data_IF_427380710587
#
_entry.id   IF_427380710587
#
_cell.length_a   1.000
_cell.length_b   1.000
_cell.length_c   1.000
_cell.angle_alpha   90.00
_cell.angle_beta   90.00
_cell.angle_gamma   90.00
#
_symmetry.space_group_name_H-M   'P 1'
#
loop_
_entity.id
_entity.type
_entity.pdbx_description
1 polymer ?
#
# COMPACT_ATOMS: atom_id res chain seq x y z
N UNK A 1 -49.34 5.93 15.63
CA UNK A 1 -48.45 5.64 14.86
C UNK A 1 -47.18 5.85 15.67
N UNK A 2 -46.42 4.02 14.90
CA UNK A 2 -45.65 3.63 15.34
C UNK A 2 -44.79 3.05 14.21
N UNK A 3 -43.44 2.60 14.16
CA UNK A 3 -43.17 1.87 12.90
C UNK A 3 -43.40 0.59 13.10
N UNK A 4 -43.86 -0.05 11.01
CA UNK A 4 -43.65 0.76 10.37
C UNK A 4 -44.60 1.62 9.48
N UNK A 5 -45.59 2.22 9.89
CA UNK A 5 -46.42 2.84 9.95
C UNK A 5 -46.10 3.93 8.99
N UNK A 6 -46.28 4.37 7.85
CA UNK A 6 -45.65 5.24 6.97
C UNK A 6 -46.32 6.24 7.25
N UNK A 7 -47.20 6.87 8.27
CA UNK A 7 -47.49 7.82 9.14
C UNK A 7 -46.36 8.52 9.84
N UNK A 8 -45.30 7.72 10.70
CA UNK A 8 -44.56 7.93 11.39
C UNK A 8 -43.59 8.38 11.23
N UNK A 9 -43.12 7.91 9.51
CA UNK A 9 -42.13 8.81 8.83
C UNK A 9 -42.11 10.01 8.57
N UNK A 10 -42.97 10.03 8.02
CA UNK A 10 -43.95 11.48 7.53
C UNK A 10 -44.12 12.66 8.47
N UNK A 11 -44.54 12.58 10.26
CA UNK A 11 -44.11 12.55 11.27
C UNK A 11 -42.44 13.31 11.88
N UNK A 12 -41.97 12.16 11.16
CA UNK A 12 -39.90 12.45 11.90
C UNK A 12 -39.59 13.22 10.82
N UNK A 13 -40.25 13.36 9.53
CA UNK A 13 -38.84 14.17 8.54
C UNK A 13 -40.23 15.73 8.50
N UNK A 14 -41.50 16.27 8.93
CA UNK A 14 -41.94 16.99 9.17
C UNK A 14 -41.46 17.73 10.27
N UNK A 15 -41.32 17.08 11.37
CA UNK A 15 -40.67 17.47 12.88
C UNK A 15 -39.59 17.94 12.90
N UNK A 16 -38.73 17.35 12.25
CA UNK A 16 -36.95 17.45 12.50
C UNK A 16 -36.51 18.35 10.90
N UNK A 17 -37.54 18.68 10.10
CA UNK A 17 -37.44 19.56 8.79
C UNK A 17 -36.29 18.92 7.93
N UNK A 18 -35.88 18.02 8.75
CA UNK A 18 -34.33 17.58 7.11
C UNK A 18 -34.99 16.45 6.09
N UNK A 19 -34.35 16.27 5.33
CA UNK A 19 -34.78 16.46 3.91
C UNK A 19 -34.27 14.69 3.85
N UNK A 20 -35.08 13.81 3.46
CA UNK A 20 -35.13 12.39 3.75
C UNK A 20 -33.48 11.76 3.29
N UNK A 21 -33.19 12.89 1.98
CA UNK A 21 -31.77 11.90 1.43
C UNK A 21 -30.82 12.52 2.30
N UNK A 22 -31.40 13.26 3.63
CA UNK A 22 -30.03 13.54 4.67
C UNK A 22 -30.26 12.95 5.97
N UNK A 23 -30.97 12.26 6.05
CA UNK A 23 -31.37 11.24 7.02
C UNK A 23 -30.69 9.66 7.19
N UNK A 24 -30.38 9.46 7.98
CA UNK A 24 -29.66 7.96 8.28
C UNK A 24 -30.71 7.38 9.20
N UNK A 25 -31.56 5.78 8.78
CA UNK A 25 -32.04 5.43 10.01
C UNK A 25 -31.63 3.96 10.04
N UNK A 26 -31.28 3.65 11.42
CA UNK A 26 -30.81 2.56 11.89
C UNK A 26 -31.54 1.97 12.69
N UNK A 27 -31.79 0.63 12.54
CA UNK A 27 -33.28 -0.33 13.25
C UNK A 27 -32.83 -1.76 12.66
N UNK A 28 -32.95 -2.33 14.19
CA UNK A 28 -33.20 -3.79 13.72
C UNK A 28 -34.28 -4.56 13.07
N UNK A 29 -35.53 -3.99 12.67
CA UNK A 29 -36.49 -4.63 11.86
C UNK A 29 -36.66 -4.20 9.97
N UNK A 30 -36.17 -4.86 9.59
CA UNK A 30 -36.42 -5.05 7.95
C UNK A 30 -37.30 -4.70 7.58
N UNK A 31 -38.42 -4.02 8.43
CA UNK A 31 -39.82 -3.26 7.76
C UNK A 31 -39.50 -1.91 8.23
N UNK A 32 -39.58 -1.91 9.25
CA UNK A 32 -38.90 -0.46 9.43
C UNK A 32 -37.72 0.42 8.22
N UNK A 33 -36.79 -0.64 8.23
CA UNK A 33 -36.02 0.33 7.06
C UNK A 33 -36.63 0.38 6.07
N UNK A 34 -37.47 -0.19 5.39
CA UNK A 34 -38.18 -0.94 4.21
C UNK A 34 -38.93 0.66 4.19
N UNK A 35 -39.51 0.74 5.30
CA UNK A 35 -40.38 1.78 5.28
C UNK A 35 -39.95 3.39 5.27
N UNK A 36 -38.76 3.02 5.84
CA UNK A 36 -37.95 4.70 5.73
C UNK A 36 -37.11 4.68 4.63
N UNK A 37 -36.92 3.72 4.06
CA UNK A 37 -36.25 3.61 2.42
C UNK A 37 -37.23 4.39 1.38
N UNK A 38 -38.06 3.87 1.46
CA UNK A 38 -39.41 4.08 0.36
C UNK A 38 -39.62 6.21 0.51
N UNK A 39 -39.40 6.27 1.76
CA UNK A 39 -39.04 8.32 1.71
C UNK A 39 -37.79 8.66 1.06
N UNK A 40 -36.90 8.02 0.95
CA UNK A 40 -35.94 7.94 0.33
C UNK A 40 -34.60 8.76 1.87
N UNK A 41 -35.15 7.57 2.88
CA UNK A 41 -33.89 8.22 3.93
C UNK A 41 -33.25 6.78 3.33
N UNK A 42 -31.26 7.09 4.14
CA UNK A 42 -30.89 5.99 4.21
C UNK A 42 -30.36 4.89 5.02
N UNK A 43 -31.63 4.07 5.01
CA UNK A 43 -31.97 3.04 5.96
C UNK A 43 -30.74 2.00 5.97
N UNK A 44 -30.18 1.68 7.39
CA UNK A 44 -29.06 0.52 7.59
C UNK A 44 -29.95 -0.26 8.62
N UNK A 45 -30.15 -1.42 8.31
CA UNK A 45 -30.35 -2.50 9.26
C UNK A 45 -29.23 -2.95 9.76
N UNK A 46 -29.26 -3.23 11.25
CA UNK A 46 -28.47 -4.07 12.22
C UNK A 46 -29.06 -4.99 13.31
N UNK A 47 -28.20 -6.23 13.35
CA UNK A 47 -27.93 -7.32 13.93
C UNK A 47 -26.94 -7.37 15.22
N UNK A 48 -26.69 -7.57 15.93
CA UNK A 48 -25.88 -8.54 16.48
C UNK A 48 -24.66 -8.60 16.17
N UNK A 49 -24.79 -9.40 14.66
CA UNK A 49 -23.28 -9.85 13.99
C UNK A 49 -22.97 -8.29 13.00
N UNK A 50 -23.55 -7.76 12.87
CA UNK A 50 -23.59 -6.30 11.88
C UNK A 50 -23.07 -4.92 12.62
N UNK A 51 -22.99 -5.00 14.00
CA UNK A 51 -22.46 -3.78 14.53
C UNK A 51 -21.45 -2.84 14.28
N UNK A 52 -20.38 -4.01 14.10
CA UNK A 52 -18.79 -3.50 13.49
C UNK A 52 -18.88 -2.48 11.88
N UNK A 53 -19.56 -3.69 11.14
CA UNK A 53 -20.17 -2.94 9.93
C UNK A 53 -20.88 -1.73 9.92
N UNK A 54 -21.87 -1.61 10.32
CA UNK A 54 -22.63 -0.07 10.66
C UNK A 54 -21.80 1.03 11.53
N UNK A 55 -21.13 0.63 12.58
CA UNK A 55 -20.35 1.41 13.04
C UNK A 55 -18.99 2.00 12.00
N UNK A 56 -18.98 1.38 10.86
CA UNK A 56 -17.86 1.46 9.91
C UNK A 56 -18.29 2.33 8.59
N UNK A 57 -20.22 2.27 8.30
CA UNK A 57 -20.50 2.47 7.41
C UNK A 57 -21.06 3.87 7.74
N UNK A 58 -21.72 3.94 9.40
CA UNK A 58 -21.62 5.35 9.60
C UNK A 58 -20.47 6.47 9.71
N UNK A 59 -18.97 5.91 10.06
CA UNK A 59 -18.09 6.70 10.04
C UNK A 59 -17.40 7.09 8.49
N UNK A 60 -17.68 6.11 7.39
CA UNK A 60 -17.51 6.66 6.07
C UNK A 60 -18.64 7.83 5.76
N UNK A 61 -20.25 7.23 6.36
CA UNK A 61 -20.57 9.07 5.67
C UNK A 61 -21.03 10.01 6.54
N UNK A 62 -20.19 9.80 7.77
CA UNK A 62 -20.28 11.41 8.65
C UNK A 62 -18.89 11.92 8.83
N UNK A 63 -17.92 11.38 8.50
CA UNK A 63 -16.40 11.72 8.78
C UNK A 63 -16.21 11.54 7.60
N UNK A 64 -15.04 12.49 7.51
CA UNK A 64 -14.00 12.58 6.27
C UNK A 64 -12.72 11.91 6.53
N UNK A 65 -12.55 11.10 5.23
CA UNK A 65 -12.01 9.94 4.67
C UNK A 65 -10.34 10.56 4.92
N UNK A 66 -10.40 11.96 4.97
CA UNK A 66 -9.02 12.63 4.86
C UNK A 66 -8.83 12.13 6.50
N UNK A 67 -9.12 13.53 7.05
CA UNK A 67 -9.17 13.47 8.45
C UNK A 67 -9.02 12.53 9.48
N UNK A 68 -10.09 11.41 8.96
CA UNK A 68 -10.00 10.07 9.91
C UNK A 68 -8.50 9.57 9.64
N UNK A 69 -7.83 9.46 8.33
CA UNK A 69 -6.34 8.67 8.15
C UNK A 69 -5.53 9.27 8.50
N UNK A 70 -5.28 10.51 8.64
CA UNK A 70 -3.87 11.87 9.42
C UNK A 70 -4.90 11.59 10.89
N UNK A 71 -5.90 11.31 11.31
CA UNK A 71 -5.95 10.99 13.12
C UNK A 71 -5.44 9.73 12.98
N UNK A 72 -5.56 8.70 12.16
CA UNK A 72 -5.24 7.08 12.78
C UNK A 72 -3.51 7.00 12.23
N UNK A 73 -3.21 7.30 11.44
CA UNK A 73 -1.50 7.43 10.68
C UNK A 73 -0.82 8.03 12.23
N UNK A 74 -1.07 9.17 12.34
CA UNK A 74 -0.42 9.94 13.92
C UNK A 74 -0.50 8.89 14.76
N UNK A 75 -1.70 8.48 15.03
CA UNK A 75 -2.10 7.30 16.48
C UNK A 75 -1.39 6.59 16.38
N UNK A 76 -0.81 5.69 15.31
CA UNK A 76 -0.35 4.53 15.18
C UNK A 76 1.40 4.62 14.44
N UNK A 77 1.81 6.05 14.69
CA UNK A 77 3.34 6.07 14.21
C UNK A 77 4.49 5.17 14.46
N UNK A 78 5.14 4.94 13.86
CA UNK A 78 5.86 3.44 13.89
C UNK A 78 5.20 1.91 13.83
N UNK A 79 3.95 2.07 13.92
CA UNK A 79 3.15 0.96 14.43
C UNK A 79 1.87 0.22 12.75
N UNK A 80 2.45 0.72 11.71
CA UNK A 80 1.74 0.78 10.72
C UNK A 80 2.11 -0.53 10.05
N UNK A 81 2.01 -2.10 10.78
CA UNK A 81 2.12 -3.11 10.33
C UNK A 81 1.22 -3.82 9.38
N UNK A 82 1.34 -4.65 8.29
CA UNK A 82 1.46 -5.28 7.53
C UNK A 82 0.46 -6.26 8.18
N UNK A 83 -0.62 -7.16 8.13
CA UNK A 83 -0.97 -8.59 8.77
C UNK A 83 -1.64 -9.32 7.19
N UNK A 84 -1.45 -10.55 7.64
CA UNK A 84 -1.91 -11.73 6.37
C UNK A 84 -3.52 -11.97 6.86
N UNK A 85 -3.82 -11.79 5.49
CA UNK A 85 -4.99 -11.73 5.39
C UNK A 85 -5.93 -13.48 5.87
N UNK A 86 -6.45 -13.22 6.69
CA UNK A 86 -7.34 -14.83 7.71
C UNK A 86 -6.52 -15.46 8.39
N UNK A 87 -5.36 -14.33 8.91
CA UNK A 87 -4.29 -15.26 10.01
C UNK A 87 -4.08 -14.06 10.92
N UNK A 88 -4.00 -14.40 12.44
CA UNK A 88 -3.37 -13.24 13.13
C UNK A 88 -1.85 -13.19 13.12
N UNK A 89 -1.45 -12.92 11.84
CA UNK A 89 -0.23 -12.91 11.94
C UNK A 89 0.52 -11.44 11.76
N UNK A 90 1.03 -10.81 12.48
CA UNK A 90 1.48 -9.52 11.75
C UNK A 90 3.01 -9.48 11.12
N UNK A 91 3.22 -8.81 9.83
CA UNK A 91 4.30 -9.05 9.16
C UNK A 91 5.00 -7.08 9.00
N UNK A 92 6.26 -7.43 9.56
CA UNK A 92 7.17 -6.17 9.46
C UNK A 92 7.86 -5.87 8.28
N UNK A 93 7.27 -5.23 7.26
CA UNK A 93 7.66 -5.00 5.81
C UNK A 93 8.30 -3.56 5.74
N UNK A 94 9.45 -3.63 4.59
CA UNK A 94 10.36 -1.89 4.65
C UNK A 94 8.93 -1.31 3.56
N UNK A 95 8.59 -2.14 2.64
CA UNK A 95 7.41 -1.58 1.64
C UNK A 95 6.21 -0.52 1.88
N UNK A 96 5.65 -1.25 2.76
CA UNK A 96 4.66 0.00 2.87
C UNK A 96 5.35 1.09 3.99
N UNK A 97 6.17 0.93 4.45
CA UNK A 97 6.71 2.16 5.89
C UNK A 97 7.26 3.04 4.69
N UNK A 98 8.09 2.83 3.28
CA UNK A 98 8.67 3.92 2.77
C UNK A 98 7.19 4.31 2.20
N UNK A 99 6.47 3.57 1.07
CA UNK A 99 5.38 4.15 0.83
C UNK A 99 4.26 5.43 1.51
N UNK A 100 4.52 4.68 2.85
CA UNK A 100 4.05 5.94 4.17
C UNK A 100 4.68 7.31 3.88
N UNK A 101 6.04 7.02 4.01
CA UNK A 101 7.08 7.95 3.90
C UNK A 101 6.80 8.58 2.23
N UNK A 102 6.77 8.06 1.79
CA UNK A 102 6.88 8.72 0.39
C UNK A 102 5.35 9.64 0.01
N UNK A 103 4.47 9.10 0.88
CA UNK A 103 2.76 9.51 0.31
C UNK A 103 3.06 10.94 1.45
N UNK A 104 3.52 10.83 2.75
CA UNK A 104 3.02 12.02 3.72
C UNK A 104 4.58 12.95 4.01
N UNK A 105 5.25 12.50 3.37
CA UNK A 105 6.74 13.46 3.62
C UNK A 105 7.30 13.28 5.14
N UNK A 106 6.59 12.28 6.00
CA UNK A 106 6.93 12.75 7.74
C UNK A 106 7.66 10.91 7.78
N UNK A 107 9.03 11.23 8.19
CA UNK A 107 9.58 10.06 9.00
C UNK A 107 9.39 9.96 10.65
N UNK A 108 8.59 9.95 11.25
CA UNK A 108 8.19 9.83 12.30
C UNK A 108 7.18 9.10 12.28
N UNK A 109 6.16 8.77 10.85
CA UNK A 109 5.56 7.78 10.63
C UNK A 109 5.61 6.23 10.32
N UNK A 110 6.89 5.79 10.37
CA UNK A 110 7.68 4.93 9.96
C UNK A 110 8.47 3.94 10.25
N UNK A 111 8.64 2.63 10.47
CA UNK A 111 9.23 2.46 11.29
C UNK A 111 10.18 1.39 10.24
N UNK A 112 11.37 1.59 9.47
CA UNK A 112 12.55 0.98 8.54
C UNK A 112 13.55 0.14 9.15
N UNK A 113 13.93 -1.17 8.33
CA UNK A 113 15.23 -1.44 8.49
C UNK A 113 16.14 -0.64 7.43
N UNK A 114 16.86 -0.56 7.69
CA UNK A 114 17.95 -0.06 6.41
C UNK A 114 18.92 -1.19 6.06
N UNK A 115 19.34 -1.05 4.70
CA UNK A 115 19.81 -1.73 4.27
C UNK A 115 21.29 -2.00 4.76
N UNK A 116 22.67 -3.01 4.88
CA UNK A 116 23.88 -3.15 5.62
C UNK A 116 24.69 -1.86 5.27
N UNK A 117 24.62 -1.26 4.37
CA UNK A 117 25.43 -0.30 4.31
C UNK A 117 24.48 0.95 4.35
N UNK A 118 23.63 1.14 4.52
CA UNK A 118 23.15 2.63 4.55
C UNK A 118 23.65 2.95 6.03
N UNK A 119 24.14 4.22 5.62
CA UNK A 119 25.09 5.08 6.81
C UNK A 119 23.41 5.85 7.77
N UNK A 120 23.21 5.09 8.63
CA UNK A 120 22.11 5.51 9.61
C UNK A 120 23.23 5.91 11.12
N UNK A 121 23.15 6.77 11.24
CA UNK A 121 23.70 8.01 12.83
C UNK A 121 24.79 7.71 13.11
N UNK A 122 25.75 8.05 12.89
CA UNK A 122 27.32 8.95 13.65
C UNK A 122 28.56 7.77 14.75
N UNK A 123 27.96 6.75 14.25
CA UNK A 123 29.16 5.70 14.75
C UNK A 123 29.65 4.30 14.11
N UNK A 124 30.87 5.11 12.81
CA UNK A 124 31.87 4.44 12.04
C UNK A 124 32.49 3.63 12.97
N UNK A 125 32.03 1.98 12.15
CA UNK A 125 33.35 0.75 12.46
C UNK A 125 34.20 1.30 11.08
N UNK A 126 35.52 1.75 11.25
CA UNK A 126 36.25 1.61 10.03
C UNK A 126 36.25 0.91 9.39
N UNK A 127 35.82 0.63 8.60
CA UNK A 127 36.22 -0.48 7.01
C UNK A 127 35.87 0.52 6.13
N UNK A 128 37.24 0.90 5.73
CA UNK A 128 37.60 1.86 4.19
C UNK A 128 36.42 1.75 2.98
N UNK A 129 35.91 2.77 2.71
CA UNK A 129 34.41 3.22 1.55
C UNK A 129 35.84 2.59 0.46
N UNK A 130 35.56 1.10 0.24
CA UNK A 130 36.57 1.29 -1.52
C UNK A 130 35.26 1.47 -2.53
N UNK A 131 35.93 1.97 -3.63
CA UNK A 131 35.13 2.87 -4.51
C UNK A 131 34.25 1.51 -5.39
N UNK A 132 34.04 0.65 -4.67
CA UNK A 132 33.08 -0.80 -4.90
C UNK A 132 32.24 -1.50 -3.42
N UNK A 133 31.89 -0.35 -2.85
CA UNK A 133 30.74 -1.37 -2.17
C UNK A 133 29.87 -2.29 -2.95
N UNK A 134 29.66 -3.29 -2.26
CA UNK A 134 29.10 -4.69 -3.20
C UNK A 134 27.42 -3.86 -3.61
N UNK A 135 27.19 -3.26 -4.28
CA UNK A 135 25.65 -3.23 -4.64
C UNK A 135 24.52 -4.13 -3.82
N UNK A 136 24.93 -5.24 -3.44
CA UNK A 136 23.81 -6.78 -2.61
C UNK A 136 23.54 -5.93 -1.19
N UNK A 137 24.75 -5.17 -0.50
CA UNK A 137 24.64 -4.93 0.46
C UNK A 137 24.24 -3.21 1.05
N UNK A 138 23.31 -3.12 0.00
CA UNK A 138 22.84 -1.79 -0.22
C UNK A 138 21.33 -1.58 -0.47
N UNK A 139 20.51 -2.99 -1.62
CA UNK A 139 19.77 -2.93 -1.74
C UNK A 139 18.35 -3.44 -0.33
N UNK A 140 17.72 -2.99 -0.84
CA UNK A 140 16.20 -3.50 0.20
C UNK A 140 15.92 -4.70 0.39
N UNK A 141 15.00 -4.94 1.44
CA UNK A 141 14.77 -6.10 1.61
C UNK A 141 13.15 -6.04 2.06
N UNK A 142 12.22 -6.46 1.73
CA UNK A 142 10.83 -6.59 1.83
C UNK A 142 10.76 -6.90 3.08
N UNK A 143 10.98 -7.48 3.72
CA UNK A 143 10.97 -8.08 5.33
C UNK A 143 11.99 -7.22 6.61
N UNK A 144 11.36 -6.40 6.93
CA UNK A 144 11.82 -5.68 8.11
C UNK A 144 13.07 -7.12 9.25
N UNK A 145 12.21 -8.16 9.39
CA UNK A 145 12.24 -9.18 10.53
C UNK A 145 12.16 -10.65 9.70
N UNK A 146 12.58 -11.51 10.52
CA UNK A 146 12.85 -13.07 9.39
C UNK A 146 11.46 -13.13 8.66
N UNK A 147 11.73 -13.47 7.63
CA UNK A 147 10.64 -13.78 6.46
C UNK A 147 9.45 -15.10 6.62
N UNK A 148 8.56 -14.66 6.78
CA UNK A 148 7.26 -15.30 6.89
C UNK A 148 6.49 -16.08 5.88
N UNK A 149 6.11 -17.42 5.64
CA UNK A 149 5.54 -18.25 4.45
C UNK A 149 7.07 -18.22 3.38
N UNK A 150 8.32 -17.97 3.04
CA UNK A 150 9.21 -18.07 2.27
C UNK A 150 10.19 -18.97 2.76
N UNK A 151 11.70 -18.98 2.32
CA UNK A 151 12.92 -19.25 2.96
C UNK A 151 13.24 -19.03 4.05
N UNK A 152 14.37 -19.65 4.37
CA UNK A 152 14.96 -18.73 5.61
C UNK A 152 15.68 -17.90 5.34
N UNK A 153 16.23 -17.15 4.44
CA UNK A 153 16.68 -16.36 3.81
C UNK A 153 16.05 -16.08 2.60
N UNK A 154 15.49 -14.28 2.66
CA UNK A 154 14.77 -13.72 1.18
C UNK A 154 15.68 -13.18 1.24
N UNK A 155 16.24 -12.91 -0.60
CA UNK A 155 16.88 -11.77 -1.55
C UNK A 155 16.52 -10.81 -1.24
N UNK A 156 17.42 -9.38 -1.53
CA UNK A 156 16.88 -8.20 -1.57
C UNK A 156 15.78 -8.22 -3.00
N UNK A 157 14.95 -7.01 -2.67
CA UNK A 157 13.51 -7.23 -3.18
C UNK A 157 13.93 -5.96 -4.20
N UNK A 158 13.48 -5.86 -5.41
CA UNK A 158 13.30 -5.15 -6.43
C UNK A 158 12.70 -4.03 -6.29
N UNK A 159 11.39 -4.12 -5.37
CA UNK A 159 10.14 -3.21 -5.72
C UNK A 159 10.85 -2.75 -4.52
N UNK A 160 10.90 -2.85 -3.50
CA UNK A 160 11.00 -2.13 -2.17
C UNK A 160 12.34 -1.57 -2.43
N UNK A 161 13.57 -2.04 -2.86
CA UNK A 161 14.47 -1.00 -3.58
C UNK A 161 14.08 -0.03 -3.96
N UNK A 162 13.21 -0.36 -5.20
CA UNK A 162 12.72 1.01 -5.88
C UNK A 162 11.84 2.07 -5.17
N UNK A 163 10.87 1.57 -4.27
CA UNK A 163 10.41 2.23 -3.71
C UNK A 163 10.61 3.29 -2.59
N UNK A 164 12.34 2.67 -2.04
CA UNK A 164 13.08 4.10 -1.18
C UNK A 164 13.58 4.64 -2.16
N UNK A 165 14.12 4.53 -3.39
CA UNK A 165 14.74 5.77 -4.38
C UNK A 165 13.52 6.52 -4.40
N UNK A 166 12.40 6.13 -4.93
CA UNK A 166 10.97 6.98 -4.97
C UNK A 166 10.37 7.77 -3.72
N UNK A 167 10.59 7.32 -2.66
CA UNK A 167 9.68 7.58 -1.25
C UNK A 167 10.60 8.91 -0.76
N UNK A 168 12.21 8.57 -0.55
CA UNK A 168 13.48 9.36 0.05
C UNK A 168 13.10 10.32 0.00
N UNK A 169 13.35 11.64 0.90
CA UNK A 169 13.97 12.61 0.25
C UNK A 169 14.85 12.37 -0.32
N UNK A 170 15.48 13.63 -1.30
CA UNK A 170 16.25 14.00 -1.55
C UNK A 170 17.51 13.94 -1.03
N UNK A 171 18.20 14.64 -0.02
CA UNK A 171 19.20 14.52 1.36
C UNK A 171 19.11 13.04 1.56
N UNK A 172 18.62 12.31 1.63
CA UNK A 172 18.83 10.54 1.56
C UNK A 172 19.57 9.80 0.55
N UNK A 173 19.44 10.37 -0.62
CA UNK A 173 19.94 9.62 -1.75
C UNK A 173 21.32 9.57 -1.80
N UNK A 174 22.00 10.78 -1.43
CA UNK A 174 23.49 10.24 -0.55
C UNK A 174 23.85 9.19 0.00
N UNK A 175 22.97 8.70 0.83
CA UNK A 175 23.02 7.49 2.06
C UNK A 175 22.88 6.15 1.45
N UNK A 176 22.60 6.32 0.53
CA UNK A 176 22.13 4.94 -0.35
C UNK A 176 23.26 5.03 -1.63
N UNK A 177 23.11 3.89 -1.95
CA UNK A 177 23.76 2.67 -3.02
C UNK A 177 23.80 3.72 -3.84
N UNK A 178 24.79 3.64 -4.80
CA UNK A 178 24.91 4.37 -6.08
C UNK A 178 23.55 3.72 -6.98
N UNK A 179 22.56 4.99 -7.52
CA UNK A 179 21.74 4.27 -7.77
C UNK A 179 21.81 4.04 -9.61
N UNK A 180 23.04 4.45 -9.97
CA UNK A 180 23.76 3.62 -11.48
C UNK A 180 23.60 2.31 -11.25
N UNK A 181 24.60 1.80 -9.96
CA UNK A 181 24.85 0.50 -9.70
C UNK A 181 23.93 -0.55 -9.54
N UNK A 182 22.50 0.55 -9.06
CA UNK A 182 21.28 -0.71 -8.62
C UNK A 182 20.40 -0.38 -9.98
N UNK A 183 20.39 0.62 -10.91
CA UNK A 183 20.02 0.45 -12.41
C UNK A 183 20.32 -0.55 -13.51
N UNK A 184 21.69 -0.40 -13.05
CA UNK A 184 22.38 -1.80 -14.02
C UNK A 184 22.46 -3.10 -13.62
N UNK A 185 22.49 -3.50 -12.02
CA UNK A 185 21.49 -4.29 -11.30
C UNK A 185 20.44 -4.92 -12.07
N UNK A 186 19.37 -3.69 -12.08
CA UNK A 186 18.16 -4.41 -12.08
C UNK A 186 17.83 -4.27 -13.52
N UNK A 187 18.73 -3.28 -14.39
CA UNK A 187 18.99 -4.06 -16.33
C UNK A 187 19.32 -4.95 -16.21
N UNK A 188 20.34 -5.50 -15.91
CA UNK A 188 21.03 -6.93 -16.18
C UNK A 188 20.05 -7.55 -15.87
N UNK A 189 19.48 -8.48 -16.80
CA UNK A 189 18.92 -9.77 -16.90
C UNK A 189 19.58 -11.14 -17.45
N UNK A 190 18.59 -12.51 -16.67
CA UNK A 190 19.01 -13.00 -17.63
C UNK A 190 18.63 -13.49 -19.03
N UNK A 191 19.02 -14.50 -19.90
CA UNK A 191 18.65 -14.40 -21.80
C UNK A 191 17.02 -14.10 -21.89
N UNK A 192 15.99 -14.06 -20.95
CA UNK A 192 14.51 -14.16 -21.37
C UNK A 192 14.30 -12.09 -21.43
N UNK A 193 14.86 -11.17 -21.30
CA UNK A 193 14.85 -10.38 -21.61
C UNK A 193 13.34 -9.08 -20.46
N UNK A 194 13.36 -9.89 -19.37
CA UNK A 194 12.63 -9.52 -18.32
C UNK A 194 12.63 -8.90 -17.21
N UNK A 195 12.13 -8.17 -16.54
CA UNK A 195 12.60 -7.45 -14.87
C UNK A 195 11.66 -8.64 -13.73
N UNK A 196 13.00 -8.78 -13.20
CA UNK A 196 12.59 -9.70 -11.79
C UNK A 196 11.83 -8.81 -10.85
N UNK A 197 11.25 -9.22 -10.38
CA UNK A 197 10.66 -8.63 -8.79
C UNK A 197 11.45 -9.00 -7.38
N UNK A 198 13.09 -10.11 -7.77
CA UNK A 198 13.75 -9.79 -6.37
C UNK A 198 14.90 -10.19 -7.48
N UNK A 199 16.18 -9.70 -6.84
CA UNK A 199 17.70 -8.98 -7.20
C UNK A 199 17.99 -11.12 -6.98
N UNK A 200 17.40 -12.33 -7.58
CA UNK A 200 17.92 -13.61 -6.97
C UNK A 200 17.55 -14.18 -8.45
N UNK A 201 18.49 -14.72 -9.59
CA UNK A 201 18.42 -15.56 -10.15
C UNK A 201 17.94 -16.70 -10.10
N UNK A 202 17.86 -17.24 -8.97
CA UNK A 202 16.83 -18.31 -8.80
C UNK A 202 15.41 -18.14 -8.51
N UNK A 203 14.97 -16.74 -9.03
CA UNK A 203 13.53 -16.58 -8.86
C UNK A 203 13.29 -15.58 -9.84
N UNK A 204 13.03 -16.42 -10.79
CA UNK A 204 12.59 -15.05 -11.93
C UNK A 204 11.07 -15.01 -11.95
N UNK A 205 10.47 -14.15 -10.83
CA UNK A 205 9.30 -13.78 -11.57
C UNK A 205 9.69 -12.51 -11.56
N UNK A 206 8.59 -12.48 -12.76
CA UNK A 206 8.06 -11.51 -12.93
C UNK A 206 6.68 -10.59 -12.76
N UNK A 207 6.41 -8.93 -12.07
CA UNK A 207 5.26 -9.17 -12.19
C UNK A 207 4.79 -7.63 -12.14
N UNK A 208 3.52 -6.81 -12.88
CA UNK A 208 3.85 -5.59 -13.46
C UNK A 208 3.71 -4.32 -12.50
N UNK A 209 3.39 -4.47 -11.49
CA UNK A 209 2.97 -3.71 -9.96
C UNK A 209 4.43 -3.38 -10.11
N UNK A 210 5.43 -4.64 -9.66
CA UNK A 210 6.88 -4.05 -9.29
C UNK A 210 7.68 -3.65 -10.77
N UNK A 211 7.42 -4.26 -12.02
CA UNK A 211 8.20 -3.56 -12.97
C UNK A 211 7.25 -1.93 -12.84
N UNK A 212 6.62 -1.43 -12.69
CA UNK A 212 6.33 -0.59 -12.72
C UNK A 212 6.88 0.62 -11.96
N UNK A 213 7.26 -0.06 -10.63
CA UNK A 213 8.30 0.97 -9.57
C UNK A 213 9.57 1.02 -9.72
N UNK A 214 10.39 0.18 -10.75
CA UNK A 214 11.55 -0.19 -11.51
C UNK A 214 11.34 0.76 -12.28
N UNK A 215 10.44 0.77 -13.45
CA UNK A 215 10.43 1.35 -14.64
C UNK A 215 10.29 3.25 -13.91
N UNK A 216 9.22 3.60 -12.86
CA UNK A 216 9.55 4.84 -12.23
C UNK A 216 10.61 5.49 -11.97
N UNK A 217 12.05 4.51 -11.32
CA UNK A 217 13.18 4.75 -10.98
C UNK A 217 14.00 5.44 -12.06
N UNK A 218 14.21 4.23 -12.91
CA UNK A 218 14.47 4.62 -14.48
C UNK A 218 14.52 5.63 -14.98
N UNK A 219 13.22 6.32 -15.03
CA UNK A 219 12.51 7.66 -15.54
C UNK A 219 13.38 8.74 -14.29
N UNK A 220 13.06 8.82 -12.95
CA UNK A 220 13.20 9.72 -11.96
C UNK A 220 15.21 9.75 -12.39
N UNK A 221 15.83 9.03 -12.50
CA UNK A 221 17.18 9.14 -12.50
C UNK A 221 17.34 8.98 -14.33
N UNK A 222 16.81 9.90 -15.09
CA UNK A 222 17.29 10.09 -16.18
C UNK A 222 17.76 8.35 -17.40
N UNK A 223 17.04 7.23 -17.00
CA UNK A 223 17.26 6.40 -17.45
C UNK A 223 16.23 5.29 -18.35
N UNK A 224 14.58 6.87 -18.15
CA UNK A 224 13.66 5.97 -18.98
C UNK A 224 13.95 4.82 -20.43
N UNK A 225 14.70 5.85 -20.79
CA UNK A 225 14.58 5.35 -22.48
C UNK A 225 15.96 4.25 -22.93
N UNK A 226 16.03 3.48 -21.45
CA UNK A 226 17.50 2.85 -21.41
C UNK A 226 16.61 1.60 -22.36
N UNK A 227 17.45 0.88 -23.87
CA UNK A 227 16.68 -0.25 -24.45
C UNK A 227 17.07 -2.03 -23.65
N UNK A 228 17.41 -1.92 -22.62
CA UNK A 228 17.50 -3.00 -21.53
C UNK A 228 15.58 -2.61 -20.74
N UNK A 229 14.91 -2.08 -20.88
CA UNK A 229 13.66 -1.84 -20.01
C UNK A 229 12.95 -2.09 -21.70
N UNK A 230 12.06 -3.62 -20.86
CA UNK A 230 11.18 -4.55 -22.03
C UNK A 230 9.40 -4.20 -21.74
N UNK A 231 10.05 -3.61 -19.86
CA UNK A 231 8.29 -3.64 -19.69
C UNK A 231 7.56 -2.85 -19.18
N UNK A 232 8.25 -1.92 -20.25
CA UNK A 232 7.02 -0.72 -20.11
C UNK A 232 5.80 -1.09 -21.34
N UNK A 233 6.24 -1.74 -22.51
CA UNK A 233 5.10 -1.99 -23.17
C UNK A 233 3.99 -2.99 -22.57
N UNK A 234 5.06 -3.99 -21.97
CA UNK A 234 3.94 -5.45 -21.22
C UNK A 234 3.26 -4.52 -19.83
N UNK A 235 3.45 -3.54 -19.42
CA UNK A 235 3.16 -3.22 -18.11
C UNK A 235 1.80 -2.01 -18.81
N UNK A 236 2.15 -1.26 -20.02
CA UNK A 236 0.79 -0.96 -20.78
C UNK A 236 -0.43 -1.70 -21.20
N UNK A 237 0.50 -2.78 -21.54
CA UNK A 237 -0.85 -4.09 -21.84
C UNK A 237 -1.49 -4.53 -20.73
N UNK A 238 -0.83 -4.58 -19.57
CA UNK A 238 -1.35 -5.28 -18.38
C UNK A 238 -2.23 -4.13 -17.72
N UNK A 239 -2.16 -2.76 -18.05
CA UNK A 239 -3.19 -2.29 -17.68
C UNK A 239 -4.10 -1.57 -18.94
N UNK A 240 -4.25 -1.64 -20.07
CA UNK A 240 -5.49 -2.10 -20.87
C UNK A 240 -5.91 -3.18 -20.93
N UNK A 241 -5.39 -4.26 -20.99
CA UNK A 241 -6.27 -5.67 -20.66
C UNK A 241 -6.52 -5.88 -19.44
N UNK A 242 -6.72 -4.92 -17.92
CA UNK A 242 -7.45 -5.47 -17.07
C UNK A 242 -6.33 -6.52 -16.65
N UNK A 243 -5.35 -6.70 -16.54
CA UNK A 243 -4.51 -8.24 -16.15
C UNK A 243 -4.64 -8.49 -15.12
N UNK A 244 -4.38 -7.48 -13.84
CA UNK A 244 -4.59 -7.50 -12.68
C UNK A 244 -6.06 -7.38 -11.74
N UNK A 245 -7.12 -7.65 -12.52
CA UNK A 245 -8.64 -6.82 -11.78
C UNK A 245 -8.89 -8.09 -10.59
N UNK A 246 -8.18 -9.11 -10.69
CA UNK A 246 -8.22 -10.35 -9.86
C UNK A 246 -7.05 -10.84 -9.29
N UNK A 247 -6.28 -9.99 -9.02
CA UNK A 247 -4.95 -10.22 -8.62
C UNK A 247 -3.87 -11.18 -9.73
N UNK A 248 -2.42 -11.58 -9.08
CA UNK A 248 -1.69 -12.37 -9.39
C UNK A 248 -1.05 -12.83 -8.30
N UNK A 249 0.01 -13.53 -8.92
CA UNK A 249 0.85 -14.70 -7.94
C UNK A 249 1.79 -13.97 -6.45
N UNK A 250 2.14 -12.29 -6.98
CA UNK A 250 2.62 -11.93 -6.28
C UNK A 250 1.70 -10.46 -5.30
N UNK A 251 0.20 -9.96 -6.20
CA UNK A 251 -0.06 -9.48 -5.53
C UNK A 251 -1.90 -9.95 -5.72
N UNK A 252 -2.73 -10.03 -4.13
CA UNK A 252 -4.25 -10.90 -4.44
C UNK A 252 -4.87 -9.58 -5.17
N UNK A 253 -4.61 -8.23 -4.94
CA UNK A 253 -5.58 -7.10 -5.50
C UNK A 253 -4.69 -6.30 -6.53
N UNK A 254 -5.64 -5.88 -6.88
CA UNK A 254 -4.93 -4.20 -7.82
C UNK A 254 -4.52 -3.36 -7.52
N UNK A 255 -5.36 -3.39 -6.05
CA UNK A 255 -4.72 -1.88 -5.34
C UNK A 255 -3.46 -1.26 -5.39
N UNK A 256 -2.51 -2.30 -5.52
CA UNK A 256 -0.84 -2.36 -5.71
C UNK A 256 -0.85 -1.29 -7.21
N UNK A 257 -1.60 -0.99 -7.95
CA UNK A 257 -1.69 -0.15 -9.12
C UNK A 257 -2.00 1.46 -8.98
N UNK A 258 -2.48 1.73 -7.57
CA UNK A 258 -3.43 2.59 -7.23
C UNK A 258 -2.39 3.58 -6.26
#
# INVERSE_FOLDING_TARGET
MQKPDLCFFEHVIDETGCRPNQVVMVDDQAENICAARSFGIHGLVVDKNSVGIICQTLQNLFQGPLARAEVYIKANAGNHRSVVEGQDITLKDNFAQLFIWGITGDANLVDLKWPSTAQVNGHWKNTKLSTQANVNSGLWNYFCEDPIFTTKEFPADADTTSMAYLSLPESYLSKLTNVNLVLDKNGIKPKSGWNYADFCDDRPRTTPEVCINMLRVFYRFGRGNDPRIKTKDWAVQCLKNQACLYGNRVYTTPETFL
#
